data_IF_960031814270
#
_entry.id   IF_960031814270
#
_cell.length_a   1.000
_cell.length_b   1.000
_cell.length_c   1.000
_cell.angle_alpha   90.00
_cell.angle_beta   90.00
_cell.angle_gamma   90.00
#
_symmetry.space_group_name_H-M   'P 1'
#
loop_
_entity.id
_entity.type
_entity.pdbx_description
1 polymer ?
#
# COMPACT_ATOMS: atom_id res chain seq x y z
N UNK A 1 -46.69 -15.01 -6.10
CA UNK A 1 -45.23 -14.78 -7.20
C UNK A 1 -44.65 -13.47 -6.25
N UNK A 2 -43.73 -13.68 -5.85
CA UNK A 2 -42.68 -13.08 -4.73
C UNK A 2 -41.54 -12.44 -6.26
N UNK A 3 -41.74 -11.30 -6.68
CA UNK A 3 -40.39 -10.60 -7.25
C UNK A 3 -39.60 -10.74 -6.43
N UNK A 4 -38.37 -11.20 -6.37
CA UNK A 4 -37.31 -10.37 -5.66
C UNK A 4 -36.70 -9.44 -6.01
N UNK A 5 -36.26 -8.33 -5.98
CA UNK A 5 -35.63 -7.57 -6.62
C UNK A 5 -34.28 -7.73 -6.07
N UNK A 6 -33.86 -8.45 -6.99
CA UNK A 6 -32.47 -8.19 -7.04
C UNK A 6 -31.75 -6.61 -6.84
N UNK A 7 -31.50 -6.44 -5.96
CA UNK A 7 -31.00 -4.91 -5.69
C UNK A 7 -29.82 -5.12 -5.71
N UNK A 8 -28.93 -4.36 -6.43
CA UNK A 8 -27.57 -4.72 -6.43
C UNK A 8 -27.27 -3.93 -4.91
N UNK A 9 -26.34 -4.91 -4.27
CA UNK A 9 -25.44 -4.45 -2.85
C UNK A 9 -24.92 -3.26 -2.89
N UNK A 10 -25.61 -2.17 -1.94
CA UNK A 10 -25.07 -0.91 -2.09
C UNK A 10 -24.23 -0.79 -1.30
N UNK A 11 -23.52 -1.92 -0.26
CA UNK A 11 -21.93 -2.12 0.52
C UNK A 11 -21.19 -2.08 -0.96
N UNK A 12 -21.34 -2.78 -2.20
CA UNK A 12 -20.41 -2.80 -2.97
C UNK A 12 -19.75 -1.75 -3.76
N UNK A 13 -20.94 -0.53 -3.60
CA UNK A 13 -20.57 0.65 -4.38
C UNK A 13 -19.08 1.33 -3.69
N UNK A 14 -18.36 2.20 -4.31
CA UNK A 14 -17.68 2.54 -4.20
C UNK A 14 -16.21 2.55 -4.94
N UNK A 15 -15.45 3.22 -4.06
CA UNK A 15 -13.68 2.79 -4.26
C UNK A 15 -13.28 1.68 -3.47
N UNK A 16 -12.91 1.04 -3.79
CA UNK A 16 -11.58 -0.43 -3.04
C UNK A 16 -10.82 -0.56 -3.72
N UNK A 17 -9.42 -0.21 -2.67
CA UNK A 17 -8.24 -0.09 -2.83
C UNK A 17 -7.31 -1.81 -2.34
N UNK A 18 -6.60 -1.99 -3.34
CA UNK A 18 -5.89 -3.58 -2.56
C UNK A 18 -4.82 -2.83 -1.80
N UNK A 19 -5.19 -4.06 -0.70
CA UNK A 19 -4.54 -4.46 0.43
C UNK A 19 -3.81 -5.52 -0.34
N UNK A 20 -4.54 -6.62 -1.34
CA UNK A 20 -3.94 -7.90 -1.63
C UNK A 20 -4.50 -7.92 -3.16
N UNK A 21 -3.54 -7.78 -4.41
CA UNK A 21 -4.50 -7.94 -5.11
C UNK A 21 -4.29 -7.76 -6.77
N UNK A 22 -4.33 -7.87 -8.07
CA UNK A 22 -3.34 -7.83 -9.23
C UNK A 22 -3.91 -6.44 -9.57
N UNK A 23 -5.09 -6.02 -9.18
CA UNK A 23 -5.56 -4.90 -9.67
C UNK A 23 -5.49 -3.60 -8.68
N UNK A 24 -5.11 -2.33 -8.41
CA UNK A 24 -4.83 -1.73 -7.42
C UNK A 24 -6.05 -0.89 -6.63
N UNK A 25 -6.92 -0.60 -7.64
CA UNK A 25 -7.98 -0.01 -7.40
C UNK A 25 -8.92 -0.66 -8.44
N UNK A 26 -10.57 -0.71 -7.67
CA UNK A 26 -11.58 -0.85 -8.21
C UNK A 26 -12.47 0.32 -7.79
N UNK A 27 -13.18 0.94 -8.80
CA UNK A 27 -14.15 1.78 -8.63
C UNK A 27 -15.50 0.74 -9.12
N UNK A 28 -16.55 1.05 -7.98
CA UNK A 28 -17.52 0.15 -8.43
C UNK A 28 -18.53 0.98 -8.46
N UNK A 29 -19.54 1.20 -9.18
CA UNK A 29 -20.64 2.13 -9.16
C UNK A 29 -21.93 1.71 -9.93
N UNK A 30 -23.13 2.32 -9.67
CA UNK A 30 -24.35 2.13 -10.39
C UNK A 30 -25.03 3.27 -11.24
N UNK A 31 -24.73 2.61 -12.38
CA UNK A 31 -25.55 3.38 -13.98
C UNK A 31 -26.63 2.92 -14.52
N UNK A 32 -27.92 3.31 -14.59
CA UNK A 32 -29.15 3.16 -15.06
C UNK A 32 -29.46 1.96 -14.34
N UNK A 33 -29.27 1.45 -13.48
CA UNK A 33 -29.56 0.09 -12.78
C UNK A 33 -29.05 -0.99 -12.80
N UNK A 34 -27.90 -0.74 -13.62
CA UNK A 34 -26.89 -1.64 -13.87
C UNK A 34 -25.19 -1.42 -13.27
N UNK A 35 -24.29 -2.39 -12.59
CA UNK A 35 -23.86 -2.43 -11.48
C UNK A 35 -22.27 -2.40 -12.82
N UNK A 36 -21.84 -1.44 -12.63
CA UNK A 36 -20.25 -0.64 -13.50
C UNK A 36 -19.20 -0.79 -12.48
N UNK A 37 -17.98 -1.69 -13.01
CA UNK A 37 -16.95 -1.75 -12.28
C UNK A 37 -15.33 -1.03 -13.29
N UNK A 38 -14.29 -0.72 -12.73
CA UNK A 38 -13.74 -0.10 -13.71
C UNK A 38 -12.51 -0.21 -12.52
N UNK A 39 -11.06 -1.23 -13.13
CA UNK A 39 -10.32 -1.65 -12.15
C UNK A 39 -8.61 -0.95 -12.96
N UNK A 40 -8.00 -0.03 -12.22
CA UNK A 40 -6.98 0.48 -12.87
C UNK A 40 -5.65 0.20 -12.11
N UNK A 41 -4.53 0.17 -12.65
CA UNK A 41 -3.19 -0.03 -11.95
C UNK A 41 -2.38 1.14 -12.49
N UNK A 42 -1.50 1.96 -11.62
CA UNK A 42 -0.83 3.50 -11.75
C UNK A 42 -1.53 4.35 -12.64
N UNK A 43 -3.41 4.48 -12.40
CA UNK A 43 -4.44 5.38 -12.61
C UNK A 43 -4.86 5.07 -13.94
N UNK A 44 -4.07 4.28 -14.98
CA UNK A 44 -4.55 3.44 -16.05
C UNK A 44 -5.24 2.39 -16.03
N UNK A 45 -6.83 2.49 -17.00
CA UNK A 45 -8.31 1.31 -16.93
C UNK A 45 -7.38 0.13 -17.61
N UNK A 46 -7.24 -0.53 -16.48
CA UNK A 46 -6.58 -2.33 -16.66
C UNK A 46 -7.79 -3.27 -17.26
N UNK A 47 -9.60 -2.89 -16.87
CA UNK A 47 -10.21 -3.56 -16.57
C UNK A 47 -11.32 -2.96 -16.33
N UNK A 48 -12.17 -3.03 -17.24
CA UNK A 48 -13.59 -2.38 -17.04
C UNK A 48 -15.14 -3.32 -17.48
N UNK A 49 -15.92 -3.55 -16.81
CA UNK A 49 -17.34 -3.82 -17.55
C UNK A 49 -18.40 -3.97 -16.19
N UNK A 50 -19.31 -4.89 -16.49
CA UNK A 50 -20.25 -4.67 -15.60
C UNK A 50 -20.20 -5.51 -14.71
N UNK A 51 -20.82 -5.41 -13.26
CA UNK A 51 -20.87 -6.35 -11.62
C UNK A 51 -22.24 -6.60 -11.18
N UNK A 52 -22.85 -8.15 -11.19
CA UNK A 52 -23.78 -8.75 -10.65
C UNK A 52 -23.79 -8.92 -9.74
N UNK A 53 -24.57 -9.25 -8.24
CA UNK A 53 -24.88 -10.74 -7.35
C UNK A 53 -25.43 -11.56 -7.29
N UNK A 54 -25.07 -13.14 -7.56
CA UNK A 54 -25.69 -14.26 -8.09
C UNK A 54 -25.26 -15.38 -7.12
N UNK A 55 -26.60 -15.68 -6.47
CA UNK A 55 -26.41 -17.09 -5.70
C UNK A 55 -25.41 -16.84 -4.44
N UNK A 56 -25.21 -15.41 -3.67
CA UNK A 56 -24.18 -15.04 -2.97
C UNK A 56 -22.74 -14.93 -3.55
N UNK A 57 -22.47 -14.90 -4.94
CA UNK A 57 -21.30 -14.87 -5.53
C UNK A 57 -20.99 -13.31 -5.85
N UNK A 58 -20.08 -12.20 -6.15
CA UNK A 58 -19.94 -11.11 -6.53
C UNK A 58 -19.36 -11.94 -8.33
N UNK A 59 -19.97 -11.18 -9.52
CA UNK A 59 -19.67 -11.79 -10.65
C UNK A 59 -19.45 -10.37 -11.49
N UNK A 60 -18.07 -10.34 -12.20
CA UNK A 60 -17.62 -9.39 -12.77
C UNK A 60 -17.61 -9.93 -13.98
N UNK A 61 -18.16 -9.03 -15.08
CA UNK A 61 -18.28 -9.40 -16.44
C UNK A 61 -17.81 -8.29 -17.36
N UNK A 62 -16.26 -8.43 -17.67
CA UNK A 62 -15.83 -7.88 -18.47
C UNK A 62 -16.33 -7.02 -20.13
N UNK A 63 -16.29 -5.45 -20.16
CA UNK A 63 -16.48 -5.07 -21.51
C UNK A 63 -15.17 -5.86 -22.79
N UNK A 64 -15.84 -7.02 -23.20
CA UNK A 64 -14.60 -7.70 -23.92
C UNK A 64 -13.99 -6.39 -25.18
N UNK A 65 -12.90 -5.94 -24.89
CA UNK A 65 -11.54 -5.40 -25.60
C UNK A 65 -10.35 -5.68 -24.56
N UNK A 66 -9.81 -6.89 -25.02
CA UNK A 66 -8.96 -7.47 -24.27
C UNK A 66 -9.19 -9.21 -24.01
N UNK A 67 -7.47 -9.68 -23.84
CA UNK A 67 -7.60 -10.96 -23.38
C UNK A 67 -7.94 -11.83 -22.27
N UNK A 68 -8.79 -10.99 -21.58
CA UNK A 68 -9.59 -11.62 -20.23
C UNK A 68 -11.19 -11.90 -21.01
N UNK A 69 -11.35 -12.97 -21.79
CA UNK A 69 -12.63 -13.19 -22.43
C UNK A 69 -13.46 -14.30 -21.23
N UNK A 70 -13.30 -14.20 -19.74
CA UNK A 70 -13.63 -15.17 -18.80
C UNK A 70 -14.91 -14.15 -18.01
N UNK A 71 -16.03 -14.82 -17.99
CA UNK A 71 -16.89 -14.13 -16.83
C UNK A 71 -16.03 -14.52 -15.27
N UNK A 72 -15.55 -13.88 -14.38
CA UNK A 72 -14.95 -14.03 -12.95
C UNK A 72 -16.03 -13.94 -12.13
N UNK A 73 -16.45 -15.38 -10.93
CA UNK A 73 -17.11 -15.27 -10.04
C UNK A 73 -16.33 -15.44 -9.11
N UNK A 74 -16.71 -14.53 -7.74
CA UNK A 74 -15.82 -14.48 -6.77
C UNK A 74 -16.66 -14.75 -5.47
N UNK A 75 -16.36 -15.72 -4.77
CA UNK A 75 -16.86 -15.53 -3.17
C UNK A 75 -16.70 -14.10 -2.68
N UNK A 76 -17.42 -13.54 -1.71
CA UNK A 76 -16.94 -12.38 -1.29
C UNK A 76 -17.42 -12.21 0.25
N UNK A 77 -17.18 -11.60 0.82
CA UNK A 77 -17.60 -10.80 2.57
C UNK A 77 -17.44 -9.37 2.57
N UNK A 78 -17.64 -8.48 2.95
CA UNK A 78 -17.20 -7.70 3.88
C UNK A 78 -17.87 -7.28 5.40
N UNK A 79 -16.89 -6.69 5.99
CA UNK A 79 -16.35 -6.18 7.44
C UNK A 79 -15.70 -5.24 7.57
N UNK A 80 -16.15 -4.07 8.13
CA UNK A 80 -15.68 -2.91 8.59
C UNK A 80 -14.54 -2.45 7.31
N UNK A 81 -15.64 -2.42 6.22
CA UNK A 81 -14.79 -1.31 5.02
C UNK A 81 -13.97 -2.05 4.37
N UNK A 82 -13.55 -3.61 4.70
CA UNK A 82 -12.53 -4.23 3.83
C UNK A 82 -13.77 -5.55 2.90
N UNK A 83 -13.60 -5.63 1.68
CA UNK A 83 -13.58 -7.11 1.07
C UNK A 83 -12.92 -7.89 0.91
N UNK A 84 -13.41 -8.92 1.23
CA UNK A 84 -12.46 -10.18 0.78
C UNK A 84 -13.22 -11.18 -0.18
N UNK A 85 -12.22 -11.11 -1.23
CA UNK A 85 -12.54 -12.13 -2.61
C UNK A 85 -11.87 -13.33 -2.66
N UNK A 86 -12.34 -14.39 -2.43
CA UNK A 86 -11.85 -15.74 -2.77
C UNK A 86 -11.19 -16.06 -1.05
N UNK A 87 -12.05 -16.03 -0.50
CA UNK A 87 -11.06 -16.81 0.82
C UNK A 87 -9.99 -15.76 1.27
N UNK A 88 -10.37 -14.51 0.94
CA UNK A 88 -9.04 -13.64 1.28
C UNK A 88 -7.50 -13.94 0.30
N UNK A 89 -7.95 -14.13 -1.28
CA UNK A 89 -6.76 -14.16 -1.98
C UNK A 89 -6.74 -12.96 -2.53
N UNK A 90 -7.72 -12.10 -2.53
CA UNK A 90 -7.48 -10.68 -2.74
C UNK A 90 -8.30 -10.18 -2.09
N UNK A 91 -7.93 -8.84 -1.72
CA UNK A 91 -8.77 -8.04 0.06
C UNK A 91 -8.12 -6.81 -0.67
N UNK A 92 -9.04 -5.86 -0.73
CA UNK A 92 -9.85 -4.21 -0.67
C UNK A 92 -10.30 -3.84 0.46
N UNK A 93 -10.33 -2.38 0.62
CA UNK A 93 -10.58 -1.46 1.49
C UNK A 93 -11.09 -0.15 1.05
N UNK A 94 -11.96 -0.04 1.25
CA UNK A 94 -12.37 1.50 1.03
C UNK A 94 -11.38 2.79 2.05
N UNK A 95 -10.98 2.31 3.02
CA UNK A 95 -10.07 2.81 3.46
C UNK A 95 -9.11 3.39 2.48
N UNK A 96 -9.19 4.79 2.26
CA UNK A 96 -7.66 5.16 1.54
C UNK A 96 -6.55 4.63 1.70
N UNK A 97 -5.59 3.99 1.28
CA UNK A 97 -4.65 3.32 1.48
C UNK A 97 -3.04 4.48 2.21
N UNK A 98 -2.97 4.44 3.17
CA UNK A 98 -1.79 5.27 3.50
C UNK A 98 -0.59 6.01 2.80
N UNK A 99 -0.10 5.21 1.42
CA UNK A 99 0.34 5.52 0.12
C UNK A 99 -0.14 6.50 -0.37
N UNK A 100 -1.26 6.50 -0.94
CA UNK A 100 -2.52 7.15 -1.42
C UNK A 100 -2.24 8.88 -1.22
N UNK A 101 -2.59 8.72 0.11
CA UNK A 101 -2.30 10.36 0.97
C UNK A 101 -0.98 10.70 1.09
N UNK A 102 0.14 9.65 1.38
CA UNK A 102 1.81 10.25 2.07
C UNK A 102 2.50 9.03 0.84
N UNK A 103 2.78 9.52 0.12
CA UNK A 103 3.60 9.05 -0.94
C UNK A 103 5.06 8.18 -0.59
N UNK A 104 5.32 8.93 0.13
CA UNK A 104 6.54 8.54 1.39
C UNK A 104 6.24 6.99 2.01
N UNK A 105 4.96 6.87 2.38
CA UNK A 105 4.69 5.77 3.39
C UNK A 105 4.92 3.96 2.10
N UNK A 106 4.60 4.36 0.83
CA UNK A 106 4.93 3.07 0.05
C UNK A 106 6.12 2.59 -0.08
N UNK A 107 6.88 3.05 0.23
CA UNK A 107 8.70 2.59 -0.17
C UNK A 107 8.68 2.07 1.84
N UNK A 108 7.95 2.42 2.70
CA UNK A 108 8.20 1.63 4.13
C UNK A 108 7.12 0.78 4.02
N UNK A 109 5.88 0.69 3.42
CA UNK A 109 4.93 -0.51 2.89
C UNK A 109 5.44 -1.55 2.82
N UNK A 110 5.91 -1.03 1.27
CA UNK A 110 7.03 -2.50 0.76
C UNK A 110 8.21 -3.09 1.38
N UNK A 111 9.19 -2.76 2.25
CA UNK A 111 9.81 -3.04 2.98
C UNK A 111 8.84 -3.68 4.04
N UNK A 112 8.16 -3.61 4.85
CA UNK A 112 7.04 -4.21 5.65
C UNK A 112 6.89 -5.07 4.75
N UNK A 113 5.98 -5.50 4.00
CA UNK A 113 5.48 -6.45 2.73
C UNK A 113 6.73 -7.36 2.59
N UNK A 114 8.03 -7.12 2.33
CA UNK A 114 8.83 -8.19 1.64
C UNK A 114 9.50 -8.47 2.54
N UNK A 115 9.40 -7.55 3.91
CA UNK A 115 10.30 -8.76 5.03
C UNK A 115 9.40 -8.84 5.89
N UNK A 116 8.16 -9.63 5.25
CA UNK A 116 7.32 -10.59 6.57
C UNK A 116 6.39 -9.72 7.29
N UNK A 117 6.10 -8.61 7.28
CA UNK A 117 5.97 -8.22 8.82
C UNK A 117 7.09 -7.99 9.60
N UNK A 118 7.86 -8.00 9.56
CA UNK A 118 8.90 -8.18 10.88
C UNK A 118 8.85 -6.29 11.45
N UNK A 119 8.29 -5.85 10.87
CA UNK A 119 8.16 -4.15 10.67
C UNK A 119 6.97 -3.75 11.24
N UNK A 120 6.58 -3.06 12.31
CA UNK A 120 5.56 -2.42 12.78
C UNK A 120 5.02 -1.30 12.04
N UNK A 121 3.67 -1.14 11.10
CA UNK A 121 2.84 -0.81 10.87
C UNK A 121 3.31 0.80 10.79
N UNK A 122 3.63 1.50 9.60
CA UNK A 122 4.06 3.02 9.16
C UNK A 122 3.13 3.63 10.59
N UNK A 123 3.77 4.57 11.05
CA UNK A 123 3.37 5.36 12.30
C UNK A 123 3.92 6.71 11.68
N UNK A 124 3.27 7.73 12.06
CA UNK A 124 3.45 9.42 12.15
C UNK A 124 4.38 9.46 13.14
N UNK A 125 5.88 10.29 12.25
CA UNK A 125 7.15 10.04 13.01
C UNK A 125 7.42 11.98 12.65
N UNK A 126 8.36 12.46 13.39
CA UNK A 126 9.31 13.60 12.67
C UNK A 126 10.38 13.00 11.85
N UNK A 127 10.94 13.76 10.50
CA UNK A 127 12.25 13.24 10.16
C UNK A 127 12.93 14.63 10.25
N UNK A 128 14.66 14.57 10.59
CA UNK A 128 15.33 15.36 10.52
C UNK A 128 16.19 15.57 8.99
N UNK A 129 16.15 16.96 9.29
CA UNK A 129 16.77 17.00 7.57
C UNK A 129 18.07 18.01 8.21
N UNK A 130 19.24 17.37 7.02
CA UNK A 130 20.35 18.41 6.81
C UNK A 130 20.28 19.83 7.47
N UNK A 131 19.84 20.82 6.86
CA UNK A 131 19.26 21.81 7.40
C UNK A 131 19.04 22.02 8.48
N UNK A 132 18.69 21.31 10.15
CA UNK A 132 18.08 20.86 11.02
C UNK A 132 16.72 21.37 11.28
N UNK A 133 15.53 21.46 10.05
CA UNK A 133 14.90 21.17 10.03
C UNK A 133 14.10 19.99 10.60
N UNK A 134 12.89 19.44 11.11
CA UNK A 134 11.80 18.42 11.00
C UNK A 134 10.89 18.63 10.03
N UNK A 135 10.66 17.80 9.45
CA UNK A 135 9.04 17.76 9.18
C UNK A 135 8.67 16.37 8.83
N UNK A 136 7.30 16.16 9.12
CA UNK A 136 6.30 15.11 9.04
C UNK A 136 6.47 14.13 8.33
N UNK A 137 6.66 12.88 9.01
CA UNK A 137 6.72 11.89 8.02
C UNK A 137 6.19 10.41 8.26
N UNK A 138 6.65 9.41 7.77
CA UNK A 138 5.98 8.18 8.94
C UNK A 138 7.34 7.47 9.54
N UNK A 139 7.48 6.31 10.13
CA UNK A 139 8.49 5.37 10.41
C UNK A 139 7.92 3.80 10.41
N UNK A 140 8.57 2.81 10.38
CA UNK A 140 8.49 1.48 10.67
C UNK A 140 9.60 1.20 11.21
N UNK A 141 9.36 0.02 12.49
CA UNK A 141 10.43 -0.27 13.47
C UNK A 141 10.61 -1.50 13.77
N UNK A 142 11.59 -1.95 13.73
CA UNK A 142 11.71 -3.62 14.35
C UNK A 142 12.78 -4.00 15.39
N UNK A 143 12.13 -4.58 16.47
CA UNK A 143 13.22 -5.27 18.27
C UNK A 143 13.52 -6.11 17.48
N UNK A 144 15.29 -5.89 17.60
CA UNK A 144 16.12 -7.44 16.82
C UNK A 144 16.98 -7.57 17.67
N UNK A 145 17.96 -8.63 18.30
CA UNK A 145 19.31 -8.53 18.66
C UNK A 145 20.23 -8.93 17.74
N UNK A 146 19.47 -8.93 16.38
CA UNK A 146 20.66 -9.26 15.51
C UNK A 146 20.14 -8.30 13.97
N UNK A 147 21.19 -6.95 14.35
CA UNK A 147 20.83 -5.88 13.60
C UNK A 147 21.61 -5.36 11.95
N UNK A 148 22.60 -6.07 11.87
CA UNK A 148 24.01 -5.67 11.26
C UNK A 148 23.49 -6.15 10.12
N UNK A 149 23.03 -7.40 9.62
CA UNK A 149 22.95 -8.00 8.75
C UNK A 149 21.30 -7.47 7.69
N UNK A 150 20.63 -7.05 8.26
CA UNK A 150 19.36 -6.58 8.64
C UNK A 150 20.05 -5.14 7.62
N UNK A 151 20.17 -4.49 8.28
CA UNK A 151 20.94 -3.15 7.91
C UNK A 151 21.62 -3.20 6.84
N UNK A 152 22.10 -4.04 6.45
CA UNK A 152 22.87 -4.28 4.76
C UNK A 152 21.67 -4.57 3.84
N UNK A 153 20.92 -6.09 4.43
CA UNK A 153 19.93 -6.04 3.55
C UNK A 153 19.14 -4.68 2.90
N UNK A 154 18.45 -3.71 4.26
CA UNK A 154 17.52 -2.51 3.89
C UNK A 154 18.22 -1.65 2.94
N UNK A 155 19.65 -1.44 3.26
CA UNK A 155 20.25 -0.79 2.10
C UNK A 155 20.31 -1.01 0.71
N UNK A 156 20.87 -2.53 0.64
CA UNK A 156 20.71 -2.90 -0.46
C UNK A 156 19.15 -2.74 -1.66
N UNK A 157 18.10 -3.06 -0.61
CA UNK A 157 17.11 -2.80 -0.68
C UNK A 157 16.77 -1.34 -1.31
N UNK A 158 16.98 -0.37 -0.89
CA UNK A 158 16.77 0.95 -0.85
C UNK A 158 17.46 1.71 -2.38
N UNK A 159 18.77 0.86 -2.27
CA UNK A 159 19.33 1.11 -3.50
C UNK A 159 18.69 0.44 -4.97
N UNK A 160 18.37 -0.90 -4.84
CA UNK A 160 17.79 -1.34 -5.91
C UNK A 160 16.22 -0.52 -6.31
N UNK A 161 15.81 -0.18 -5.48
CA UNK A 161 14.66 0.41 -5.72
C UNK A 161 14.75 2.31 -6.17
N UNK A 162 16.38 2.18 -6.72
CA UNK A 162 16.70 3.67 -7.22
C UNK A 162 16.41 4.78 -6.16
N UNK A 163 16.62 4.56 -4.25
CA UNK A 163 17.09 5.71 -3.89
C UNK A 163 18.50 5.71 -4.10
N UNK A 164 19.12 7.21 -3.90
CA UNK A 164 20.60 7.29 -3.75
C UNK A 164 20.90 7.64 -2.19
N UNK A 165 22.47 7.03 -1.82
CA UNK A 165 22.67 7.66 -0.72
C UNK A 165 22.85 9.40 -0.50
N UNK A 166 22.57 9.53 0.27
CA UNK A 166 21.98 11.39 0.67
C UNK A 166 23.13 11.72 2.35
N UNK A 167 24.36 11.94 1.86
CA UNK A 167 25.34 12.35 2.99
C UNK A 167 24.95 13.72 3.87
N UNK A 168 24.06 14.26 3.10
CA UNK A 168 23.55 14.74 4.12
C UNK A 168 22.79 15.05 5.35
N UNK A 169 21.83 13.61 5.50
CA UNK A 169 21.62 13.17 6.31
C UNK A 169 21.74 11.90 6.78
N UNK A 170 23.10 11.91 6.36
CA UNK A 170 24.05 10.58 7.52
C UNK A 170 24.02 11.35 8.73
N UNK A 171 24.27 10.30 9.72
CA UNK A 171 24.65 10.19 11.38
C UNK A 171 25.58 9.33 11.57
N UNK A 172 26.16 9.12 12.66
CA UNK A 172 26.94 7.99 13.28
C UNK A 172 25.96 6.42 13.36
N UNK A 173 24.75 6.74 13.94
CA UNK A 173 23.56 6.14 13.69
C UNK A 173 22.81 5.66 12.56
N UNK A 174 22.70 6.58 11.63
CA UNK A 174 21.60 6.55 10.68
C UNK A 174 22.25 7.20 9.30
N UNK A 175 21.80 6.06 8.54
CA UNK A 175 22.14 6.51 6.81
C UNK A 175 20.72 6.89 6.43
N UNK A 176 21.12 7.78 5.27
CA UNK A 176 20.16 9.15 4.53
C UNK A 176 20.26 8.11 3.19
N UNK A 177 18.95 8.36 2.62
CA UNK A 177 18.80 7.99 0.83
C UNK A 177 17.72 9.01 0.89
N UNK A 178 18.18 8.97 -0.36
CA UNK A 178 16.96 10.14 -0.90
C UNK A 178 16.45 9.62 -2.71
N UNK A 179 15.01 9.97 -3.05
CA UNK A 179 14.49 9.39 -4.56
C UNK A 179 13.96 10.82 -4.37
N UNK A 180 14.39 10.96 -6.38
CA UNK A 180 13.77 12.23 -6.84
C UNK A 180 12.08 11.81 -7.64
N UNK A 181 11.31 12.43 -7.41
CA UNK A 181 9.95 12.05 -8.08
C UNK A 181 9.51 13.76 -8.81
N UNK A 182 10.06 14.10 -10.17
CA UNK A 182 10.14 15.24 -10.43
C UNK A 182 10.28 16.59 -9.70
N UNK A 183 9.10 16.91 -8.97
CA UNK A 183 9.23 18.24 -8.09
C UNK A 183 9.46 17.72 -6.74
N UNK A 184 8.78 16.33 -6.44
CA UNK A 184 9.00 16.01 -4.89
C UNK A 184 10.20 15.23 -4.67
N UNK A 185 10.83 15.15 -3.81
CA UNK A 185 11.84 14.32 -2.87
C UNK A 185 11.08 13.60 -2.00
N UNK A 186 11.35 12.09 -2.11
CA UNK A 186 11.12 11.02 -0.85
C UNK A 186 13.14 10.87 -0.05
N UNK A 187 12.50 11.11 1.44
CA UNK A 187 14.04 11.37 2.05
C UNK A 187 13.53 9.68 2.89
N UNK A 188 14.38 9.04 2.83
CA UNK A 188 14.39 7.79 3.52
C UNK A 188 15.75 7.64 4.67
N UNK A 189 15.77 7.37 5.93
CA UNK A 189 16.09 7.55 6.94
C UNK A 189 16.51 6.09 7.41
N UNK A 190 17.54 4.99 7.49
CA UNK A 190 17.55 3.66 8.12
C UNK A 190 18.53 4.21 9.64
N UNK A 191 18.17 4.19 10.82
CA UNK A 191 18.72 4.49 11.62
C UNK A 191 18.77 3.02 13.09
N UNK A 192 19.89 3.09 13.48
CA UNK A 192 20.08 2.14 14.94
C UNK A 192 18.78 2.41 15.56
N UNK A 193 17.94 1.43 16.08
CA UNK A 193 17.35 2.00 17.69
C UNK A 193 18.33 1.65 18.46
N UNK A 194 18.66 2.11 19.69
CA UNK A 194 20.14 1.92 20.57
C UNK A 194 19.05 1.41 21.93
N UNK A 195 19.28 0.14 23.05
CA UNK A 195 19.14 -0.11 24.25
C UNK A 195 19.43 1.43 25.12
N UNK A 196 18.77 0.72 26.23
CA UNK A 196 19.90 2.29 27.83
C UNK A 196 21.02 2.26 28.08
N UNK A 197 21.87 0.61 27.16
CA UNK A 197 22.86 0.90 27.08
C UNK A 197 24.03 1.25 26.11
N UNK A 198 23.15 1.54 25.07
CA UNK A 198 23.12 2.42 23.78
C UNK A 198 23.83 1.80 22.47
N UNK A 199 23.56 0.06 23.14
CA UNK A 199 23.52 -0.91 21.84
C UNK A 199 22.74 -1.03 21.09
N UNK A 200 22.72 -1.35 19.47
CA UNK A 200 22.06 -1.68 18.81
C UNK A 200 20.93 -2.40 19.00
N UNK A 201 19.66 -2.81 19.00
CA UNK A 201 18.64 -3.41 19.90
C UNK A 201 17.41 -3.24 18.81
N UNK A 202 17.93 -2.33 17.27
CA UNK A 202 16.58 -2.28 16.38
C UNK A 202 17.10 -1.98 15.40
N UNK A 203 16.14 -1.52 14.14
CA UNK A 203 16.42 -0.42 13.48
C UNK A 203 14.73 0.31 13.23
N UNK A 204 15.24 1.38 13.23
CA UNK A 204 13.98 2.23 12.66
C UNK A 204 14.31 3.29 11.10
N UNK A 205 13.02 2.72 10.50
CA UNK A 205 12.80 3.06 8.79
C UNK A 205 12.29 4.59 8.88
N UNK A 206 12.54 5.27 8.54
CA UNK A 206 11.59 7.11 8.53
C UNK A 206 11.74 7.48 7.36
N UNK A 207 10.45 7.42 6.49
CA UNK A 207 10.20 8.12 5.30
C UNK A 207 9.63 9.67 5.29
N UNK A 208 9.89 10.47 4.69
CA UNK A 208 9.32 11.85 4.72
C UNK A 208 9.60 12.20 2.94
N UNK A 209 8.36 13.46 2.95
CA UNK A 209 8.11 13.65 1.80
C UNK A 209 8.56 15.72 1.41
N UNK A 210 9.36 15.88 0.60
CA UNK A 210 9.56 17.09 0.47
C UNK A 210 8.64 17.44 -0.67
N UNK A 211 8.66 18.81 -1.08
CA UNK A 211 7.55 19.47 -2.46
C UNK A 211 8.17 20.38 -2.94
#
# INVERSE_FOLDING_TARGET
>A
SCISRSGLPSELKGEWYAVKGDVEVYSMTIEDGEGIYLGTIDDRPMVKGKWKVENGFLVLIPESEGQVSGLSRYTYRIDNDTLWLNHGQEIFTKTLPLKVKHPETSILENIRSDFRGRFTEPSATEVPWDDGTSYSGFSIEMISDTVSVLYSEITTYLQDKGFEPDEKVITEICNGYVKNYGSDTIVVMVCFVTDEDGSPAGIKISAALNK
#
